data_IF_007600465351
#
_entry.id   IF_007600465351
#
_cell.length_a   1.000
_cell.length_b   1.000
_cell.length_c   1.000
_cell.angle_alpha   90.00
_cell.angle_beta   90.00
_cell.angle_gamma   90.00
#
_symmetry.space_group_name_H-M   'P 1'
#
loop_
_entity.id
_entity.type
_entity.pdbx_description
1 polymer ?
#
# COMPACT_ATOMS: atom_id res chain seq x y z
N UNK A 1 -13.32 -16.67 -0.14
CA UNK A 1 -12.85 -16.23 1.29
C UNK A 1 -11.72 -16.30 1.87
N UNK A 2 -10.95 -16.00 1.46
CA UNK A 2 -9.35 -16.17 1.90
C UNK A 2 -8.81 -15.12 2.48
N UNK A 3 -9.12 -15.46 4.27
CA UNK A 3 -8.97 -14.80 5.01
C UNK A 3 -7.64 -15.78 5.70
N UNK A 4 -6.30 -15.36 6.42
CA UNK A 4 -5.38 -16.07 7.21
C UNK A 4 -4.40 -15.83 6.49
N UNK A 5 -3.35 -14.54 7.04
CA UNK A 5 -2.43 -14.32 7.76
C UNK A 5 -2.85 -13.06 8.82
N UNK A 6 -3.94 -13.40 10.06
CA UNK A 6 -4.26 -12.33 9.94
C UNK A 6 -3.09 -11.19 11.20
N UNK A 7 -1.81 -12.00 11.53
CA UNK A 7 -1.09 -11.63 12.33
C UNK A 7 0.47 -12.18 11.73
N UNK A 8 1.16 -12.18 10.76
CA UNK A 8 2.30 -12.65 10.47
C UNK A 8 3.41 -11.24 11.09
N UNK A 9 4.14 -11.85 12.27
CA UNK A 9 5.60 -11.21 12.48
C UNK A 9 6.24 -9.91 11.56
N UNK A 10 6.23 -10.93 10.08
CA UNK A 10 6.74 -10.17 9.31
C UNK A 10 5.82 -9.08 8.12
N UNK A 11 3.91 -9.41 8.49
CA UNK A 11 3.59 -8.36 8.13
C UNK A 11 3.47 -6.91 9.11
N UNK A 12 3.55 -7.32 10.20
CA UNK A 12 3.86 -6.04 11.17
C UNK A 12 4.89 -5.19 10.94
N UNK A 13 5.86 -6.05 10.48
CA UNK A 13 7.20 -5.31 10.10
C UNK A 13 7.29 -4.33 9.12
N UNK A 14 6.67 -5.11 8.19
CA UNK A 14 6.52 -4.51 6.84
C UNK A 14 5.22 -3.09 7.43
N UNK A 15 4.73 -3.24 7.72
CA UNK A 15 3.58 -2.16 8.12
C UNK A 15 4.66 -1.02 8.71
N UNK A 16 5.07 -1.55 9.72
CA UNK A 16 5.64 -0.54 10.54
C UNK A 16 6.31 0.24 9.86
N UNK A 17 7.38 -0.53 9.34
CA UNK A 17 8.63 -0.46 7.88
C UNK A 17 7.82 1.37 7.47
N UNK A 18 6.85 0.24 6.73
CA UNK A 18 5.78 1.42 5.63
C UNK A 18 5.57 2.70 6.35
N UNK A 19 4.49 2.61 7.87
CA UNK A 19 4.59 3.41 8.11
C UNK A 19 5.88 5.09 8.26
N UNK A 20 6.77 4.10 8.98
CA UNK A 20 8.23 4.71 9.28
C UNK A 20 8.25 5.57 7.71
N UNK A 21 8.80 4.54 7.22
CA UNK A 21 9.08 5.45 5.65
C UNK A 21 8.14 6.55 5.29
N UNK A 22 6.98 6.47 5.64
CA UNK A 22 5.77 7.61 5.25
C UNK A 22 6.77 8.71 5.84
N UNK A 23 7.07 8.81 7.08
CA UNK A 23 7.30 10.41 7.70
C UNK A 23 8.69 10.61 7.67
N UNK A 24 9.31 9.21 7.43
CA UNK A 24 11.18 9.36 7.72
C UNK A 24 11.92 9.56 6.37
N UNK A 25 11.14 8.87 5.41
CA UNK A 25 12.19 8.44 3.89
C UNK A 25 11.62 9.34 3.00
N UNK A 26 12.23 9.09 1.71
CA UNK A 26 11.61 9.76 0.35
C UNK A 26 10.08 8.79 0.03
N UNK A 27 9.31 9.76 -0.43
CA UNK A 27 8.14 8.69 -1.19
C UNK A 27 8.48 7.35 -2.00
N UNK A 28 9.77 7.46 -2.39
CA UNK A 28 9.94 6.00 -3.05
C UNK A 28 9.87 4.61 -2.27
N UNK A 29 10.62 5.18 -1.21
CA UNK A 29 10.82 4.42 0.00
C UNK A 29 9.24 3.79 0.52
N UNK A 30 8.96 4.25 0.57
CA UNK A 30 7.24 3.86 1.29
C UNK A 30 6.40 3.51 0.20
N UNK A 31 6.85 3.50 -1.16
CA UNK A 31 6.62 2.75 -2.28
C UNK A 31 6.92 1.14 -2.32
N UNK A 32 8.09 1.19 -1.92
CA UNK A 32 8.69 0.18 -2.07
C UNK A 32 8.28 -1.56 -0.73
N UNK A 33 7.91 -0.45 0.06
CA UNK A 33 7.54 -1.54 1.86
C UNK A 33 5.66 -1.68 1.32
N UNK A 34 5.14 -0.63 0.27
CA UNK A 34 3.65 -0.57 0.26
C UNK A 34 3.90 -2.22 -1.00
N UNK A 35 4.43 -2.04 -1.57
CA UNK A 35 4.62 -3.23 -2.69
C UNK A 35 4.60 -4.42 -2.21
N UNK A 36 5.90 -4.36 -1.03
CA UNK A 36 6.24 -6.04 -0.70
C UNK A 36 4.99 -6.27 0.12
N UNK A 37 4.63 -5.53 1.31
CA UNK A 37 3.73 -5.52 1.92
C UNK A 37 2.16 -6.36 1.02
N UNK A 38 1.94 -5.49 -0.31
CA UNK A 38 0.56 -6.02 -1.08
C UNK A 38 1.00 -7.44 -1.91
N UNK A 39 1.93 -7.58 -2.36
CA UNK A 39 2.46 -8.68 -3.04
C UNK A 39 2.11 -10.20 -2.23
N UNK A 40 2.48 -9.95 -0.68
CA UNK A 40 1.87 -11.43 0.12
C UNK A 40 0.93 -11.36 0.82
N UNK A 41 0.38 -9.99 1.26
CA UNK A 41 -0.63 -9.64 2.34
C UNK A 41 -1.47 -8.73 1.64
N UNK A 42 -3.26 -9.28 1.96
CA UNK A 42 -4.07 -8.34 1.79
C UNK A 42 -3.58 -7.46 2.94
N UNK A 43 -3.12 -5.92 2.37
CA UNK A 43 -2.68 -5.27 3.49
C UNK A 43 -3.61 -3.63 2.94
N UNK A 44 -5.03 -3.60 4.19
CA UNK A 44 -5.70 -1.98 3.87
C UNK A 44 -5.31 -1.77 4.89
N UNK A 45 -4.27 -1.62 5.43
CA UNK A 45 -3.49 -0.54 6.29
C UNK A 45 -2.01 0.38 5.43
N UNK A 46 -2.24 -0.50 4.00
CA UNK A 46 -1.39 0.75 2.96
C UNK A 46 -2.33 1.76 2.32
N UNK A 47 -3.72 1.42 2.25
CA UNK A 47 -4.77 2.65 2.12
C UNK A 47 -5.01 3.76 3.15
N UNK A 48 -4.83 3.80 4.67
CA UNK A 48 -4.53 4.39 5.43
C UNK A 48 -3.48 4.97 5.43
N UNK A 49 -2.17 4.43 5.59
CA UNK A 49 -0.87 5.11 5.00
C UNK A 49 -0.90 6.01 3.99
N UNK A 50 -1.40 5.52 2.37
CA UNK A 50 -1.75 6.28 1.70
C UNK A 50 -2.46 7.61 1.52
N UNK A 51 -3.63 7.67 2.20
CA UNK A 51 -4.17 8.56 3.36
C UNK A 51 -3.57 9.55 3.87
N UNK A 52 -2.60 8.89 4.60
CA UNK A 52 -2.02 9.79 5.70
C UNK A 52 -0.97 10.56 4.89
N UNK A 53 0.18 10.17 3.96
CA UNK A 53 0.98 10.19 2.63
C UNK A 53 0.53 11.45 2.34
N UNK A 54 -1.02 11.61 1.57
CA UNK A 54 -1.17 12.80 0.77
C UNK A 54 -1.65 13.75 1.73
N UNK A 55 -2.55 13.42 3.11
CA UNK A 55 -2.33 14.60 4.19
C UNK A 55 -1.54 15.42 4.69
N UNK A 56 -0.43 14.39 4.77
CA UNK A 56 1.19 14.45 5.65
C UNK A 56 2.03 15.49 4.55
N UNK A 57 1.90 15.22 3.19
CA UNK A 57 3.15 15.80 2.39
C UNK A 57 2.00 16.90 1.19
N UNK A 58 0.92 16.87 1.32
CA UNK A 58 -0.27 17.83 0.28
C UNK A 58 0.00 19.18 1.47
N UNK A 59 0.54 20.01 0.62
CA UNK A 59 0.77 21.61 0.52
C UNK A 59 -0.94 21.91 0.63
N UNK A 60 -1.85 22.31 1.84
CA UNK A 60 -3.19 22.53 1.90
C UNK A 60 -3.93 23.96 0.99
N UNK A 61 -2.49 24.94 0.34
CA UNK A 61 -2.46 26.02 -0.03
C UNK A 61 -2.79 25.56 -2.06
N UNK A 62 -2.68 24.77 -2.33
CA UNK A 62 -3.30 24.33 -3.67
C UNK A 62 -4.45 24.29 -4.52
N UNK A 63 -4.69 25.28 -5.54
CA UNK A 63 -5.66 25.32 -5.97
C UNK A 63 -6.54 23.70 -6.35
N UNK A 64 -7.85 23.72 -6.34
CA UNK A 64 -8.29 22.15 -6.07
C UNK A 64 -8.57 21.71 -7.57
N UNK A 65 -8.00 21.99 -8.78
CA UNK A 65 -7.79 21.79 -10.26
C UNK A 65 -6.20 21.76 -10.56
N UNK A 66 -5.07 21.89 -9.79
CA UNK A 66 -4.39 21.19 -9.60
C UNK A 66 -3.37 20.03 -9.60
N UNK A 67 -2.58 19.08 -10.22
CA UNK A 67 -2.14 17.76 -10.22
C UNK A 67 -1.78 17.71 -8.97
N UNK A 68 -1.08 18.43 -8.26
CA UNK A 68 -0.87 18.15 -7.06
C UNK A 68 -1.96 18.56 -5.89
N UNK A 69 -3.16 18.42 -6.26
CA UNK A 69 -3.83 18.55 -5.48
C UNK A 69 -4.79 16.85 -5.45
N UNK A 70 -4.88 16.29 -6.39
CA UNK A 70 -5.25 14.47 -6.03
C UNK A 70 -4.35 13.75 -5.62
N UNK A 71 -5.39 13.11 -4.76
CA UNK A 71 -4.69 11.96 -3.55
C UNK A 71 -3.89 10.85 -3.92
N UNK A 72 -2.80 11.34 -4.35
CA UNK A 72 -2.08 10.40 -5.55
C UNK A 72 -1.62 8.89 -4.93
N UNK A 73 -1.16 9.21 -3.52
CA UNK A 73 -0.45 8.41 -2.37
C UNK A 73 -1.50 7.51 -2.27
N UNK A 74 -3.00 7.64 -1.91
CA UNK A 74 -4.11 6.95 -1.71
C UNK A 74 -4.30 6.31 -3.21
N UNK A 75 -4.52 6.79 -4.17
CA UNK A 75 -5.14 6.55 -5.43
C UNK A 75 -4.08 5.20 -5.92
N UNK A 76 -2.85 5.13 -5.56
CA UNK A 76 -1.69 4.62 -5.67
C UNK A 76 -1.91 2.94 -5.13
N UNK A 77 -2.10 3.84 -3.70
CA UNK A 77 -2.77 2.13 -2.57
C UNK A 77 -3.77 1.53 -2.76
N UNK A 78 -4.98 1.87 -3.51
CA UNK A 78 -6.15 1.18 -4.19
C UNK A 78 -5.47 0.22 -5.02
N UNK A 79 -4.74 0.82 -5.86
CA UNK A 79 -4.22 0.26 -6.89
C UNK A 79 -3.35 -1.22 -6.74
N UNK A 80 -2.74 -0.50 -5.62
CA UNK A 80 -2.04 -1.85 -5.24
C UNK A 80 -2.50 -3.07 -4.58
N UNK A 81 -3.65 -2.48 -3.44
CA UNK A 81 -4.73 -3.38 -3.18
C UNK A 81 -5.56 -4.44 -3.83
N UNK A 82 -5.92 -3.47 -4.17
CA UNK A 82 -6.61 -4.35 -5.87
C UNK A 82 -6.21 -5.24 -7.02
N UNK A 83 -5.00 -3.85 -7.75
CA UNK A 83 -4.26 -4.59 -8.46
C UNK A 83 -3.61 -5.87 -8.16
N UNK A 84 -2.80 -5.97 -7.05
CA UNK A 84 -2.11 -7.41 -6.49
C UNK A 84 -3.35 -8.49 -6.08
N UNK A 85 -4.35 -8.08 -6.09
CA UNK A 85 -5.22 -9.00 -5.95
C UNK A 85 -4.82 -10.42 -6.71
N UNK A 86 -5.26 -10.55 -8.40
CA UNK A 86 -4.81 -11.49 -8.80
C UNK A 86 -3.49 -12.56 -8.72
N UNK A 87 -2.29 -11.65 -8.65
CA UNK A 87 -0.78 -11.92 -8.47
C UNK A 87 -0.61 -12.87 -6.87
N UNK A 88 -1.40 -12.76 -6.24
CA UNK A 88 -1.76 -13.07 -4.76
C UNK A 88 -2.67 -14.52 -4.83
N UNK A 89 -3.61 -14.18 -5.67
CA UNK A 89 -4.13 -15.50 -5.84
C UNK A 89 -2.95 -16.63 -6.49
N UNK A 90 -2.35 -16.51 -7.70
CA UNK A 90 -1.35 -17.35 -8.52
C UNK A 90 -0.11 -17.55 -7.75
N UNK A 91 0.39 -16.79 -6.38
CA UNK A 91 1.79 -16.87 -5.75
C UNK A 91 1.24 -17.86 -4.65
N UNK A 92 -0.03 -17.51 -3.92
CA UNK A 92 -0.33 -18.37 -2.58
C UNK A 92 -1.21 -19.74 -2.89
N UNK A 93 -2.12 -19.69 -4.04
CA UNK A 93 -2.72 -21.15 -4.88
C UNK A 93 -1.90 -21.48 -5.98
N UNK A 94 -0.94 -22.56 -5.66
CA UNK A 94 0.35 -22.73 -7.08
C UNK A 94 -1.07 -23.11 -8.21
N UNK A 95 -0.08 -22.86 -9.19
CA UNK A 95 -0.88 -23.25 -10.31
C UNK A 95 -1.28 -24.58 -10.33
N UNK A 96 -2.36 -24.81 -9.72
CA UNK A 96 -3.80 -26.57 -10.61
C UNK A 96 -3.23 -26.35 -11.76
N UNK A 97 -2.40 -26.62 -12.24
CA UNK A 97 -2.10 -27.38 -14.08
C UNK A 97 -3.51 -28.22 -13.98
N UNK A 98 -4.31 -27.66 -14.68
CA UNK A 98 -5.52 -28.31 -15.49
C UNK A 98 -4.57 -28.85 -16.87
#
# INVERSE_FOLDING_TARGET
MFTYYRFSRLRILLAIACAFCAVFAPWWATLIFAILLNLRFRAWEVILIGLFMDLYWMPFSVSFFSFDSLPLATIVAVVLVFGFEPLRRQLLVGPEIL
#
